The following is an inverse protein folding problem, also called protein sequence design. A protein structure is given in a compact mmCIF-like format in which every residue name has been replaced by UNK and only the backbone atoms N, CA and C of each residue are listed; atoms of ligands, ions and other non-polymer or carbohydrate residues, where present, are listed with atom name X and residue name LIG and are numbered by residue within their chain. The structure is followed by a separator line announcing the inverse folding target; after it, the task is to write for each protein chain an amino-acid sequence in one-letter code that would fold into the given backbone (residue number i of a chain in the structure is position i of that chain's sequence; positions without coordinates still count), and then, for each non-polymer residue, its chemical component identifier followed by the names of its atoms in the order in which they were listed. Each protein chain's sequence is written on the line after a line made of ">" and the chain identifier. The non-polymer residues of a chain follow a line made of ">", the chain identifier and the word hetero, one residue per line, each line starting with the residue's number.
data_IF_837940294075
#
_entry.id   IF_837940294075
#
_cell.length_a   1.000
_cell.length_b   1.000
_cell.length_c   1.000
_cell.angle_alpha   90.00
_cell.angle_beta   90.00
_cell.angle_gamma   90.00
#
_symmetry.space_group_name_H-M   'P 1'
#
loop_
_entity.id
_entity.type
_entity.pdbx_description
1 polymer ?
#
# COMPACT_ATOMS: atom_id res chain seq x y z
N UNK A 1 15.35 20.06 -6.04
CA UNK A 1 15.39 18.59 -5.70
C UNK A 1 14.45 17.95 -5.09
N UNK A 2 13.63 18.58 -3.84
CA UNK A 2 12.56 17.90 -3.32
C UNK A 2 11.27 17.25 -4.58
N UNK A 3 11.10 18.22 -5.50
CA UNK A 3 9.54 18.03 -6.09
C UNK A 3 9.78 16.80 -7.31
N UNK A 4 11.11 16.33 -7.63
CA UNK A 4 11.60 15.85 -8.60
C UNK A 4 11.85 14.12 -7.60
N UNK A 5 12.48 14.05 -6.82
CA UNK A 5 12.10 13.24 -5.58
C UNK A 5 11.06 12.23 -5.39
N UNK A 6 9.92 13.42 -5.07
CA UNK A 6 8.85 12.79 -4.52
C UNK A 6 8.16 12.40 -6.16
N UNK A 7 8.18 12.77 -7.31
CA UNK A 7 7.71 12.68 -8.23
C UNK A 7 8.33 10.93 -8.26
N UNK A 8 9.58 11.06 -8.21
CA UNK A 8 10.04 9.82 -8.70
C UNK A 8 9.45 8.53 -7.43
N UNK A 9 9.54 8.94 -6.22
CA UNK A 9 8.19 8.13 -5.26
C UNK A 9 6.99 7.70 -5.76
N UNK A 10 6.38 8.65 -6.02
CA UNK A 10 5.00 8.33 -6.80
C UNK A 10 4.78 7.57 -8.19
N UNK A 11 5.99 7.63 -8.79
CA UNK A 11 6.25 6.67 -10.00
C UNK A 11 6.28 5.75 -9.82
N UNK A 12 7.36 4.91 -8.95
CA UNK A 12 7.75 4.25 -8.22
C UNK A 12 6.43 3.31 -7.25
N UNK A 13 5.85 4.18 -6.58
CA UNK A 13 4.17 3.30 -5.97
C UNK A 13 3.40 2.74 -7.45
N UNK A 14 3.34 3.94 -8.29
CA UNK A 14 2.07 3.13 -9.62
C UNK A 14 2.99 2.03 -10.23
N UNK A 15 3.99 2.36 -10.35
CA UNK A 15 4.93 1.13 -10.75
C UNK A 15 4.85 -0.47 -10.40
N UNK A 16 4.69 -0.13 -8.73
CA UNK A 16 4.38 -1.22 -7.73
C UNK A 16 3.02 -1.86 -7.98
N UNK A 17 1.95 -0.98 -7.69
CA UNK A 17 0.65 -1.07 -8.06
C UNK A 17 0.46 -1.73 -9.57
N UNK A 18 0.97 -1.09 -10.13
CA UNK A 18 0.78 -1.97 -11.92
C UNK A 18 1.47 -3.29 -11.67
N UNK A 19 2.08 -3.50 -10.84
CA UNK A 19 2.45 -5.00 -10.70
C UNK A 19 1.90 -5.81 -10.32
N UNK A 20 1.34 -5.14 -9.06
CA UNK A 20 0.56 -5.64 -8.13
C UNK A 20 -0.97 -6.13 -8.88
N UNK A 21 -1.34 -5.17 -9.45
CA UNK A 21 -2.43 -5.31 -10.71
C UNK A 21 -2.12 -7.21 -11.50
N UNK A 22 -1.48 -6.66 -11.91
CA UNK A 22 -0.65 -7.67 -12.84
C UNK A 22 -0.85 -9.12 -11.92
N UNK A 23 -0.48 -9.58 -10.65
CA UNK A 23 -0.38 -10.02 -9.81
C UNK A 23 -1.74 -10.86 -9.45
N UNK A 24 -2.35 -9.63 -8.82
CA UNK A 24 -3.52 -9.59 -8.68
C UNK A 24 -4.71 -10.78 -9.90
N UNK A 25 -4.68 -10.18 -11.16
CA UNK A 25 -4.91 -11.32 -12.28
C UNK A 25 -4.39 -12.54 -12.38
N UNK A 26 -3.56 -12.69 -11.93
CA UNK A 26 -3.08 -14.06 -12.19
C UNK A 26 -3.71 -15.18 -11.05
N UNK A 27 -3.50 -14.16 -9.78
CA UNK A 27 -4.31 -15.04 -8.73
C UNK A 27 -5.83 -15.12 -8.83
N UNK A 28 -6.57 -14.60 -9.38
CA UNK A 28 -8.04 -14.88 -9.71
C UNK A 28 -8.50 -15.73 -10.38
N UNK A 29 -7.02 -15.53 -11.24
CA UNK A 29 -7.35 -16.96 -12.59
C UNK A 29 -7.50 -18.13 -12.24
N UNK A 30 -6.34 -17.85 -11.22
CA UNK A 30 -6.15 -19.50 -10.50
C UNK A 30 -6.68 -19.95 -9.21
N UNK A 31 -6.98 -18.70 -8.69
CA UNK A 31 -8.51 -19.34 -7.56
C UNK A 31 -9.67 -19.83 -8.61
N UNK A 32 -10.20 -19.38 -9.85
CA UNK A 32 -11.76 -19.62 -10.15
C UNK A 32 -10.38 -21.14 -10.62
N UNK A 33 -9.81 -21.36 -11.85
CA UNK A 33 -9.16 -22.55 -12.15
C UNK A 33 -9.61 -23.96 -10.75
N UNK A 34 -9.04 -23.45 -9.74
CA UNK A 34 -8.72 -24.06 -8.75
C UNK A 34 -10.12 -24.70 -7.98
N UNK A 35 -11.50 -23.65 -7.80
CA UNK A 35 -12.54 -24.06 -8.03
C UNK A 35 -13.38 -25.09 -8.81
N UNK A 36 -12.91 -24.80 -9.74
CA UNK A 36 -13.43 -25.74 -10.86
C UNK A 36 -13.17 -26.99 -11.20
N UNK A 37 -11.89 -27.12 -10.55
CA UNK A 37 -11.29 -28.24 -10.69
C UNK A 37 -11.01 -29.39 -9.43
N UNK A 38 -12.09 -28.39 -8.14
CA UNK A 38 -12.34 -29.08 -7.05
C UNK A 38 -11.26 -29.64 -6.31
N UNK A 39 -9.69 -28.45 -6.57
CA UNK A 39 -8.50 -28.75 -5.19
C UNK A 39 -8.98 -29.05 -3.85
N UNK A 40 -7.96 -29.21 -3.27
CA UNK A 40 -7.74 -29.27 -2.17
C UNK A 40 -8.35 -27.72 -1.39
N UNK A 41 -9.05 -27.61 -0.46
CA UNK A 41 -9.02 -27.01 0.13
C UNK A 41 -8.62 -26.14 0.74
N UNK A 42 -7.29 -26.77 0.98
CA UNK A 42 -5.77 -25.84 1.71
C UNK A 42 -5.46 -25.00 0.58
N UNK A 43 -4.87 -25.51 0.17
CA UNK A 43 -4.18 -24.97 -1.75
C UNK A 43 -5.16 -23.64 -1.88
N UNK A 44 -6.42 -23.88 -2.19
CA UNK A 44 -7.53 -22.67 -2.92
C UNK A 44 -7.54 -21.48 -1.66
N UNK A 45 -7.25 -22.00 -0.38
CA UNK A 45 -7.10 -21.17 0.77
C UNK A 45 -5.96 -20.37 0.67
N UNK A 46 -5.15 -20.62 0.31
CA UNK A 46 -4.14 -20.19 0.23
C UNK A 46 -3.70 -18.63 -0.50
N UNK A 47 -4.47 -19.49 -2.32
CA UNK A 47 -4.24 -18.35 -2.92
C UNK A 47 -5.04 -17.37 -2.56
N UNK A 48 -6.33 -18.00 -1.79
CA UNK A 48 -7.44 -16.60 -1.77
C UNK A 48 -6.61 -15.68 -0.73
N UNK A 49 -6.06 -15.97 -0.07
CA UNK A 49 -5.43 -15.14 1.33
C UNK A 49 -3.96 -14.65 0.46
N UNK A 50 -3.04 -14.85 -0.58
CA UNK A 50 -2.52 -13.71 -1.13
C UNK A 50 -3.18 -13.20 -2.25
N UNK A 51 -4.80 -13.55 -2.86
CA UNK A 51 -5.12 -12.71 -3.51
C UNK A 51 -5.72 -11.18 -2.66
N UNK A 52 -6.45 -11.54 -1.44
CA UNK A 52 -6.43 -10.74 -0.64
C UNK A 52 -5.70 -9.74 -0.02
N UNK A 53 -4.33 -10.06 0.28
CA UNK A 53 -3.16 -9.54 0.26
C UNK A 53 -2.98 -8.60 -0.53
N UNK A 54 -2.80 -8.65 -1.62
CA UNK A 54 -2.37 -8.00 -3.01
C UNK A 54 -3.56 -7.11 -3.03
N UNK A 55 -4.65 -7.50 -3.52
CA UNK A 55 -5.57 -6.63 -3.27
C UNK A 55 -5.75 -5.33 -2.51
N UNK A 56 -5.52 -6.23 -1.35
CA UNK A 56 -5.20 -4.93 -0.01
C UNK A 56 -4.01 -3.86 -0.54
N UNK A 57 -2.87 -4.38 -0.63
CA UNK A 57 -1.82 -3.74 -1.38
C UNK A 57 -1.98 -2.59 -2.21
N UNK A 58 -3.03 -3.32 -2.89
CA UNK A 58 -3.33 -2.28 -4.13
C UNK A 58 -4.05 -1.13 -3.61
N UNK A 59 -4.86 -1.16 -3.33
CA UNK A 59 -5.82 -0.45 -1.96
C UNK A 59 -5.27 1.10 -1.45
N UNK A 60 -4.62 0.21 -0.65
CA UNK A 60 -3.60 1.23 -0.01
C UNK A 60 -2.67 2.42 -0.43
N UNK A 61 -2.07 1.89 -1.94
CA UNK A 61 -0.64 2.05 -2.86
C UNK A 61 -1.96 3.07 -3.51
N UNK A 62 -2.83 2.52 -4.04
CA UNK A 62 -3.79 4.24 -4.60
C UNK A 62 -4.27 5.33 -3.90
N UNK A 63 -4.50 5.08 -2.71
CA UNK A 63 -4.77 6.04 -1.81
C UNK A 63 -3.49 7.04 -0.94
N UNK A 64 -2.12 6.14 -1.17
CA UNK A 64 -1.09 6.97 -0.96
C UNK A 64 -0.57 7.62 -2.39
N UNK A 65 -0.85 7.02 -3.44
CA UNK A 65 -0.75 7.84 -4.42
C UNK A 65 -1.16 9.06 -4.86
N UNK A 66 -2.30 9.80 -4.23
CA UNK A 66 -3.29 10.63 -3.99
C UNK A 66 -2.74 11.45 -3.31
N UNK A 67 -2.12 11.02 -1.87
CA UNK A 67 -1.39 11.79 -0.96
C UNK A 67 -0.12 12.44 -1.41
N UNK A 68 0.62 11.58 -2.03
CA UNK A 68 1.38 12.33 -2.38
C UNK A 68 1.69 12.69 -3.72
N UNK A 69 0.60 12.58 -4.39
CA UNK A 69 0.39 13.32 -5.53
C UNK A 69 -0.49 15.41 -5.28
N UNK A 70 -0.94 15.27 -4.04
CA UNK A 70 -1.58 16.65 -3.33
C UNK A 70 -0.63 16.95 -2.85
N UNK A 71 0.24 16.75 -2.38
CA UNK A 71 1.43 17.27 -1.80
C UNK A 71 2.59 18.02 -2.94
N UNK A 72 2.70 17.17 -4.31
CA UNK A 72 3.17 17.61 -5.58
C UNK A 72 2.38 18.97 -5.87
N UNK A 73 0.94 18.48 -6.01
CA UNK A 73 0.47 19.69 -6.32
C UNK A 73 0.16 21.02 -5.64
N UNK A 74 0.07 20.58 -4.42
CA UNK A 74 -0.59 22.10 -3.85
C UNK A 74 0.53 22.58 -2.89
N UNK A 75 1.54 21.59 -2.36
CA UNK A 75 2.61 22.07 -1.84
C UNK A 75 2.64 22.52 -0.45
N UNK A 76 1.90 22.02 0.42
CA UNK A 76 1.05 22.79 1.71
C UNK A 76 0.87 21.58 2.66
N UNK A 77 1.09 20.49 2.12
CA UNK A 77 0.32 19.18 3.00
C UNK A 77 1.97 18.33 3.03
N UNK A 78 3.12 18.89 4.09
CA UNK A 78 4.09 18.30 3.81
C UNK A 78 4.11 17.21 4.91
N UNK A 79 2.98 17.39 5.68
CA UNK A 79 2.78 16.27 6.98
C UNK A 79 2.14 15.22 6.38
N UNK A 80 1.22 14.97 5.38
CA UNK A 80 1.16 13.83 4.68
C UNK A 80 1.95 12.99 4.30
N UNK A 81 3.51 13.33 3.95
CA UNK A 81 4.32 12.39 3.44
C UNK A 81 4.72 11.49 5.28
N UNK A 82 4.68 11.89 6.27
CA UNK A 82 4.92 11.20 7.48
C UNK A 82 3.68 10.27 7.34
N UNK A 83 2.82 10.87 7.33
CA UNK A 83 1.42 9.37 7.08
C UNK A 83 1.63 8.57 5.93
N UNK A 84 2.23 9.17 5.06
CA UNK A 84 2.12 8.08 3.77
C UNK A 84 3.71 6.88 3.99
N UNK A 85 4.32 7.89 4.92
CA UNK A 85 5.62 6.81 5.22
C UNK A 85 5.29 5.85 6.59
N UNK A 86 4.38 6.25 7.53
CA UNK A 86 3.88 5.25 8.72
C UNK A 86 3.01 4.33 7.83
N UNK A 87 2.37 4.70 7.09
CA UNK A 87 1.02 3.82 6.08
C UNK A 87 2.10 2.64 4.97
N UNK A 88 3.23 3.40 4.49
CA UNK A 88 3.90 2.24 3.76
C UNK A 88 4.72 1.13 4.34
N UNK A 89 5.04 1.40 6.18
CA UNK A 89 5.65 0.61 7.04
C UNK A 89 4.51 -0.26 7.54
N UNK A 90 3.19 0.40 7.65
CA UNK A 90 2.18 -0.83 8.09
C UNK A 90 1.67 -1.86 7.05
N UNK A 91 1.94 -1.14 5.88
CA UNK A 91 1.78 -1.82 4.47
C UNK A 91 2.41 -3.35 4.53
N UNK A 92 3.92 -2.90 4.53
CA UNK A 92 5.00 -3.66 3.94
C UNK A 92 5.11 -4.72 5.59
N UNK A 93 4.69 -4.71 6.82
CA UNK A 93 4.35 -5.59 7.78
C UNK A 93 3.76 -6.59 7.51
N UNK A 94 2.30 -6.35 6.72
CA UNK A 94 0.90 -7.14 6.69
C UNK A 94 1.12 -7.74 5.44
N UNK A 95 2.09 -7.14 4.55
CA UNK A 95 2.32 -8.50 2.89
C UNK A 95 3.77 -8.61 3.00
N UNK A 96 4.34 -9.02 4.94
CA UNK A 96 5.62 -9.81 4.88
C UNK A 96 5.49 -11.15 4.53
N UNK A 97 4.26 -11.79 3.94
CA UNK A 97 4.83 -13.12 2.98
C UNK A 97 4.65 -13.13 1.85
N UNK A 98 4.54 -11.55 1.26
CA UNK A 98 4.87 -11.62 -0.07
C UNK A 98 6.30 -10.74 -0.35
N UNK A 99 7.76 -11.21 0.05
CA UNK A 99 9.14 -10.39 0.34
C UNK A 99 8.98 -9.63 -0.51
N UNK A 100 9.20 -10.05 -1.96
CA UNK A 100 9.51 -9.04 -3.02
C UNK A 100 8.58 -7.98 -2.41
N UNK A 101 7.54 -7.81 -2.26
CA UNK A 101 6.46 -6.56 -2.51
C UNK A 101 6.45 -5.50 -0.81
N UNK A 102 7.07 -6.35 0.19
CA UNK A 102 7.51 -5.97 1.33
C UNK A 102 8.65 -5.33 1.05
N UNK A 103 9.84 -5.21 1.18
CA UNK A 103 11.20 -4.99 0.42
C UNK A 103 10.66 -4.08 -0.27
N UNK A 104 10.21 -3.57 -1.68
CA UNK A 104 9.89 -2.12 -2.05
C UNK A 104 9.27 -1.61 -1.40
N UNK A 105 8.25 -1.83 -0.67
CA UNK A 105 7.34 -0.95 0.31
C UNK A 105 8.37 -0.32 1.27
N UNK A 106 9.37 -0.54 1.58
CA UNK A 106 10.33 -0.41 3.26
C UNK A 106 11.18 0.80 2.12
N UNK A 107 11.65 0.02 1.14
CA UNK A 107 12.55 1.39 0.41
C UNK A 107 11.52 2.56 -0.12
N UNK A 108 10.55 2.44 -0.44
CA UNK A 108 9.83 3.84 -0.54
C UNK A 108 9.49 3.99 0.55
N UNK A 109 9.31 3.83 1.61
CA UNK A 109 9.13 4.70 3.00
C UNK A 109 10.15 4.95 3.50
N UNK A 110 11.49 4.36 3.04
CA UNK A 110 12.87 5.33 3.57
C UNK A 110 12.74 6.67 2.39
N UNK A 111 12.49 6.15 1.22
CA UNK A 111 12.86 7.53 0.42
C UNK A 111 11.94 8.58 0.41
N UNK A 112 10.85 8.09 1.03
CA UNK A 112 9.55 9.45 2.14
C UNK A 112 10.44 9.99 3.53
N UNK A 113 11.09 9.17 4.07
CA UNK A 113 11.84 9.39 5.23
C UNK A 113 12.64 10.62 4.64
N UNK A 114 13.79 10.09 3.65
CA UNK A 114 14.89 10.76 3.23
C UNK A 114 14.14 12.35 3.04
N UNK A 115 12.85 12.65 2.07
CA UNK A 115 12.33 13.83 1.32
C UNK A 115 12.20 14.28 2.82
N UNK A 116 11.31 13.47 3.75
CA UNK A 116 10.77 14.84 5.41
C UNK A 116 11.83 15.09 5.73
N UNK A 117 13.00 14.49 5.77
CA UNK A 117 14.40 15.17 6.52
C UNK A 117 15.22 16.28 5.67
N UNK A 118 14.81 15.83 4.73
CA UNK A 118 15.53 17.20 3.59
C UNK A 118 14.65 18.29 3.93
N UNK A 119 13.24 17.93 3.94
CA UNK A 119 12.22 19.15 3.81
C UNK A 119 12.82 20.33 4.91
N UNK A 120 12.99 19.10 6.33
CA UNK A 120 13.38 20.19 8.20
C UNK A 120 11.73 20.06 8.13
N UNK A 121 11.19 19.03 7.84
CA UNK A 121 10.04 18.62 8.59
C UNK A 121 9.93 18.37 9.89
N UNK A 122 9.90 19.21 11.28
CA UNK A 122 10.29 18.96 12.50
C UNK A 122 8.88 18.11 13.09
N UNK A 123 9.30 16.87 13.33
CA UNK A 123 8.12 15.81 13.62
C UNK A 123 9.03 15.62 14.89
N UNK A 124 7.58 16.29 15.64
CA UNK A 124 7.81 16.61 17.27
C UNK A 124 7.42 14.59 17.86
N UNK A 125 8.58 13.96 18.46
CA UNK A 125 7.51 12.74 18.63
C UNK A 125 6.50 12.56 19.55
N UNK A 126 5.59 13.51 20.05
CA UNK A 126 4.86 13.90 20.88
C UNK A 126 3.35 13.44 19.41
N UNK A 127 3.37 14.06 18.20
CA UNK A 127 2.86 14.05 17.34
C UNK A 127 3.39 12.64 16.38
N UNK A 128 4.04 11.54 16.77
CA UNK A 128 3.92 10.89 15.88
C UNK A 128 3.16 9.51 16.04
N UNK A 129 2.76 9.41 17.06
CA UNK A 129 1.49 8.35 17.43
C UNK A 129 0.28 8.97 17.02
N UNK A 130 0.17 10.27 16.67
CA UNK A 130 -1.22 11.21 15.51
C UNK A 130 -1.02 10.63 13.99
N UNK A 131 0.06 10.39 13.58
CA UNK A 131 0.28 10.05 12.57
C UNK A 131 0.53 8.40 12.32
N UNK A 132 0.69 7.80 12.91
CA UNK A 132 0.34 6.39 13.08
C UNK A 132 -0.98 5.89 13.07
N UNK A 133 -1.84 6.74 14.06
CA UNK A 133 -3.17 6.38 13.87
C UNK A 133 -3.68 7.24 12.45
N UNK A 134 -3.49 7.91 11.92
CA UNK A 134 -3.60 8.88 11.03
C UNK A 134 -3.32 7.18 9.91
N UNK A 135 -2.20 7.12 9.58
CA UNK A 135 -1.90 5.72 8.96
C UNK A 135 -2.81 4.45 8.85
N UNK A 136 -3.05 3.69 10.13
CA UNK A 136 -3.89 2.88 10.48
C UNK A 136 -5.22 3.08 9.84
N UNK A 137 -5.56 4.36 9.79
CA UNK A 137 -7.29 4.54 9.17
C UNK A 137 -6.81 4.20 7.98
N UNK A 138 -6.11 5.17 7.03
CA UNK A 138 -6.06 4.69 6.00
C UNK A 138 -6.18 3.39 5.39
N UNK A 139 -5.69 2.24 6.29
CA UNK A 139 -5.08 0.63 6.10
C UNK A 139 -6.72 0.07 6.51
N UNK A 140 -7.17 0.79 7.62
CA UNK A 140 -8.33 0.16 7.99
C UNK A 140 -9.89 0.61 6.90
N UNK A 141 -9.37 1.40 6.53
CA UNK A 141 -10.46 2.17 5.12
C UNK A 141 -10.32 1.46 4.14
N UNK A 142 -9.17 1.04 3.51
CA UNK A 142 -8.98 0.37 2.09
C UNK A 142 -9.76 -1.76 2.48
N UNK A 143 -9.07 -2.08 3.84
CA UNK A 143 -10.07 -2.85 4.69
C UNK A 143 -11.26 -3.13 4.38
N UNK A 144 -12.09 -2.55 4.73
CA UNK A 144 -13.53 -1.95 4.48
C UNK A 144 -13.57 -2.11 3.04
N UNK A 145 -13.75 -1.23 2.36
CA UNK A 145 -13.63 -1.24 0.82
C UNK A 145 -13.32 -2.84 -0.01
N UNK A 146 -12.39 -3.88 0.41
CA UNK A 146 -12.27 -5.01 0.02
C UNK A 146 -13.09 -6.27 0.73
N UNK A 147 -14.01 -5.67 1.82
CA UNK A 147 -15.00 -6.81 2.52
C UNK A 147 -16.34 -6.33 1.94
N UNK A 148 -16.69 -4.97 1.88
CA UNK A 148 -17.86 -4.60 0.51
C UNK A 148 -17.73 -5.27 -0.59
N UNK A 149 -16.83 -5.10 -1.28
CA UNK A 149 -16.47 -5.78 -2.90
C UNK A 149 -16.64 -7.22 -2.72
N UNK A 150 -16.42 -7.69 -1.19
CA UNK A 150 -16.37 -9.59 -1.78
C UNK A 150 -17.70 -9.81 -1.28
N UNK A 151 -18.98 -9.10 -0.80
CA UNK A 151 -19.93 -9.78 -0.10
C UNK A 151 -20.98 -9.36 -1.68
N UNK A 152 -20.43 -8.70 -2.71
CA UNK A 152 -21.38 -8.28 -4.19
C UNK A 152 -20.95 -9.45 -4.79
N UNK A 153 -20.76 -10.51 -4.81
CA UNK A 153 -19.57 -11.60 -5.98
C UNK A 153 -19.74 -13.09 -4.61
N UNK A 154 -20.44 -13.19 -3.78
CA UNK A 154 -21.41 -14.41 -3.02
C UNK A 154 -22.82 -14.37 -2.84
#
# INVERSE_FOLDING_TARGET
>A
MLRSRLARVLYDMRLLRGRLEQLRSRLERRVESLRNLGAEERLLKSYINALDQVSYAILVLSILEIKVENVLTLGTMVHDLIIVREALRELSRRVRNVPEVSTVLEDLSDSIGDIVAEAHIKVDGAQLPMYREAARKIVEQAERQLRRGSIATS
#
